data_IF_448718651133
#
_entry.id   IF_448718651133
#
_cell.length_a   1.000
_cell.length_b   1.000
_cell.length_c   1.000
_cell.angle_alpha   90.00
_cell.angle_beta   90.00
_cell.angle_gamma   90.00
#
_symmetry.space_group_name_H-M   'P 1'
#
loop_
_entity.id
_entity.type
_entity.pdbx_description
1 polymer ?
#
# COMPACT_ATOMS: atom_id res chain seq x y z
N UNK A 1 1.16 -1.93 -24.17
CA UNK A 1 -0.29 -1.18 -23.64
C UNK A 1 -0.22 -1.47 -22.59
N UNK A 2 -0.60 -0.63 -21.53
CA UNK A 2 -1.18 -0.47 -20.09
C UNK A 2 -2.02 -1.18 -19.78
N UNK A 3 -1.84 -2.14 -18.68
CA UNK A 3 -2.73 -3.11 -18.45
C UNK A 3 -4.30 -2.63 -18.01
N UNK A 4 -4.34 -0.82 -16.85
CA UNK A 4 -5.30 -0.18 -16.87
C UNK A 4 -5.92 0.02 -18.35
N UNK A 5 -5.46 0.64 -19.66
CA UNK A 5 -5.83 0.84 -20.65
C UNK A 5 -6.52 0.04 -21.06
N UNK A 6 -5.78 -1.07 -21.28
CA UNK A 6 -6.36 -2.61 -22.08
C UNK A 6 -7.98 -2.90 -20.88
N UNK A 7 -7.92 -3.25 -19.44
CA UNK A 7 -8.82 -2.99 -18.85
C UNK A 7 -10.63 -2.11 -19.03
N UNK A 8 -9.71 -0.76 -19.38
CA UNK A 8 -11.08 0.33 -19.40
C UNK A 8 -11.97 0.48 -20.52
N UNK A 9 -10.85 -0.02 -21.78
CA UNK A 9 -11.25 -0.02 -23.09
C UNK A 9 -12.22 -1.91 -23.35
N UNK A 10 -11.90 -2.63 -22.88
CA UNK A 10 -12.52 -3.68 -23.04
C UNK A 10 -14.01 -3.81 -21.67
N UNK A 11 -13.81 -2.77 -21.14
CA UNK A 11 -14.61 -3.01 -19.80
C UNK A 11 -14.79 -3.89 -18.91
N UNK A 12 -13.38 -4.45 -18.36
CA UNK A 12 -13.05 -5.85 -17.99
C UNK A 12 -13.66 -5.77 -16.69
N UNK A 13 -14.58 -7.22 -16.11
CA UNK A 13 -15.43 -7.10 -14.78
C UNK A 13 -14.41 -8.00 -13.68
N UNK A 14 -14.61 -8.27 -12.49
CA UNK A 14 -14.33 -9.14 -11.37
C UNK A 14 -15.61 -9.82 -10.93
N UNK A 15 -15.47 -10.93 -10.91
CA UNK A 15 -16.84 -11.70 -10.15
C UNK A 15 -16.32 -11.37 -8.61
N UNK A 16 -17.55 -11.18 -7.93
CA UNK A 16 -17.00 -11.24 -6.36
C UNK A 16 -18.70 -11.53 -5.78
N UNK A 17 -18.35 -11.84 -4.19
CA UNK A 17 -19.26 -11.84 -3.52
C UNK A 17 -20.89 -10.99 -3.71
N UNK A 18 -20.39 -9.88 -4.26
CA UNK A 18 -21.50 -8.86 -4.08
C UNK A 18 -21.70 -8.06 -5.51
N UNK A 19 -21.37 -8.93 -6.58
CA UNK A 19 -21.24 -8.39 -7.71
C UNK A 19 -20.54 -8.34 -8.55
N UNK A 20 -20.42 -7.32 -9.64
CA UNK A 20 -19.71 -7.61 -10.72
C UNK A 20 -18.81 -6.02 -9.94
N UNK A 21 -17.33 -6.30 -10.16
CA UNK A 21 -16.57 -4.97 -9.79
C UNK A 21 -15.92 -4.40 -11.26
N UNK A 22 -15.61 -3.39 -11.37
CA UNK A 22 -15.18 -2.32 -11.89
C UNK A 22 -13.50 -2.43 -11.78
N UNK A 23 -12.83 -2.24 -12.70
CA UNK A 23 -11.34 -1.60 -11.98
C UNK A 23 -11.09 -0.53 -11.22
N UNK A 24 -11.90 0.30 -10.84
CA UNK A 24 -12.09 1.30 -10.07
C UNK A 24 -12.08 0.57 -8.67
N UNK A 25 -13.30 -0.26 -8.76
CA UNK A 25 -13.79 -0.30 -7.26
C UNK A 25 -12.81 -1.14 -6.80
N UNK A 26 -11.85 -1.79 -7.29
CA UNK A 26 -11.13 -2.54 -6.56
C UNK A 26 -10.00 -1.47 -6.07
N UNK A 27 -9.97 -0.50 -6.61
CA UNK A 27 -9.37 0.48 -5.36
C UNK A 27 -9.73 1.21 -4.40
N UNK A 28 -10.78 1.14 -3.69
CA UNK A 28 -11.82 0.72 -2.81
C UNK A 28 -11.76 -0.24 -1.77
N UNK A 29 -11.05 -1.32 -2.40
CA UNK A 29 -11.40 -2.63 -1.53
C UNK A 29 -10.04 -2.97 -0.47
N UNK A 30 -10.05 -3.67 0.82
CA UNK A 30 -9.20 -3.71 1.67
C UNK A 30 -8.47 -4.93 0.90
N UNK A 31 -7.20 -4.90 1.29
CA UNK A 31 -6.19 -6.03 1.39
C UNK A 31 -6.76 -7.33 1.70
N UNK A 32 -7.42 -7.44 2.69
CA UNK A 32 -7.98 -8.47 3.44
C UNK A 32 -9.26 -8.20 4.23
N UNK A 33 -10.17 -8.99 3.96
CA UNK A 33 -11.48 -9.01 4.67
C UNK A 33 -12.05 -10.07 5.47
N UNK A 34 -12.84 -10.02 6.63
CA UNK A 34 -13.51 -11.35 7.57
C UNK A 34 -14.57 -11.24 6.09
N UNK A 35 -15.30 -10.56 5.12
CA UNK A 35 -16.29 -11.05 4.84
C UNK A 35 -16.18 -11.76 3.51
N UNK A 36 -14.55 -12.16 3.15
CA UNK A 36 -14.56 -12.10 1.92
C UNK A 36 -14.75 -11.58 0.23
N UNK A 37 -14.95 -9.98 0.59
CA UNK A 37 -14.93 -8.76 -0.19
C UNK A 37 -13.56 -7.99 -0.19
N UNK A 38 -12.58 -8.43 -0.48
CA UNK A 38 -11.04 -8.22 -0.41
C UNK A 38 -10.58 -8.11 -1.33
N UNK A 39 -8.97 -8.05 -2.04
CA UNK A 39 -8.37 -7.88 -3.26
C UNK A 39 -7.86 -9.52 -2.97
N UNK A 40 -7.48 -10.08 -1.66
CA UNK A 40 -6.98 -11.18 -1.83
C UNK A 40 -8.00 -12.97 -1.72
N UNK A 41 -9.21 -12.41 -1.74
CA UNK A 41 -10.15 -13.20 -2.28
C UNK A 41 -10.49 -13.24 -3.49
N UNK A 42 -10.79 -11.85 -4.04
CA UNK A 42 -10.60 -11.98 -5.77
C UNK A 42 -9.20 -12.80 -6.16
N UNK A 43 -8.23 -12.13 -6.07
CA UNK A 43 -7.09 -12.91 -6.76
C UNK A 43 -6.93 -14.03 -6.41
N UNK A 44 -7.20 -15.04 -5.02
CA UNK A 44 -7.05 -16.60 -5.25
C UNK A 44 -8.52 -17.38 -5.93
N UNK A 45 -9.49 -16.23 -6.37
CA UNK A 45 -11.00 -16.77 -7.47
C UNK A 45 -10.12 -17.08 -8.23
N UNK A 46 -9.69 -15.82 -9.68
CA UNK A 46 -8.99 -15.59 -10.81
C UNK A 46 -7.61 -16.85 -10.62
N UNK A 47 -6.92 -16.90 -9.60
CA UNK A 47 -6.07 -18.24 -10.21
C UNK A 47 -6.46 -19.35 -9.81
N UNK A 48 -7.65 -19.65 -9.30
CA UNK A 48 -7.69 -20.92 -9.23
C UNK A 48 -8.79 -21.00 -10.35
N UNK A 49 -9.57 -20.35 -11.19
CA UNK A 49 -9.59 -20.33 -12.53
C UNK A 49 -9.10 -20.63 -13.91
N UNK A 50 -7.55 -19.76 -13.59
CA UNK A 50 -6.43 -20.29 -14.46
C UNK A 50 -6.06 -21.90 -14.37
N UNK A 51 -5.96 -22.01 -13.33
CA UNK A 51 -5.65 -23.48 -13.14
C UNK A 51 -6.69 -24.55 -13.67
N UNK A 52 -8.06 -24.77 -13.23
CA UNK A 52 -8.68 -25.06 -13.58
C UNK A 52 -9.16 -24.92 -15.13
N UNK A 53 -8.88 -24.04 -15.81
CA UNK A 53 -8.96 -23.33 -17.54
C UNK A 53 -7.47 -24.48 -18.32
N UNK A 54 -6.60 -24.30 -17.15
CA UNK A 54 -5.20 -25.51 -17.54
C UNK A 54 -5.58 -27.15 -18.01
N UNK A 55 -6.35 -27.30 -16.77
CA UNK A 55 -6.32 -28.93 -16.11
C UNK A 55 -7.40 -29.40 -17.72
N UNK A 56 -8.20 -28.63 -18.10
CA UNK A 56 -9.47 -28.77 -19.17
C UNK A 56 -8.84 -29.01 -20.40
N UNK A 57 -7.93 -28.64 -20.90
CA UNK A 57 -7.14 -28.24 -22.37
C UNK A 57 -6.19 -28.99 -22.58
N UNK A 58 -6.79 -30.34 -22.83
CA UNK A 58 -5.87 -31.46 -23.77
C UNK A 58 -6.22 -31.37 -25.17
N UNK A 59 -6.83 -30.46 -25.83
CA UNK A 59 -6.59 -30.44 -27.31
C UNK A 59 -6.13 -29.41 -27.62
N UNK A 60 -5.67 -28.75 -27.42
CA UNK A 60 -5.27 -27.47 -28.06
C UNK A 60 -3.95 -27.39 -27.69
N UNK A 61 -2.99 -27.70 -28.46
CA UNK A 61 -1.57 -27.41 -27.40
C UNK A 61 -0.96 -25.89 -28.28
N UNK A 62 -1.90 -24.82 -28.46
CA UNK A 62 -1.10 -23.53 -29.50
C UNK A 62 -1.82 -22.27 -28.91
N UNK A 63 -1.81 -21.60 -28.16
CA UNK A 63 -1.51 -20.21 -27.71
C UNK A 63 -2.61 -20.12 -26.44
N UNK A 64 -2.48 -19.30 -25.52
CA UNK A 64 -3.46 -19.08 -24.64
C UNK A 64 -4.28 -18.73 -24.45
N UNK A 65 -5.99 -19.35 -24.67
CA UNK A 65 -7.38 -19.05 -25.18
C UNK A 65 -7.49 -17.64 -24.76
N UNK A 66 -8.38 -17.12 -25.41
CA UNK A 66 -8.88 -15.68 -25.37
C UNK A 66 -9.48 -15.49 -23.41
N UNK A 67 -10.00 -16.59 -22.98
CA UNK A 67 -10.25 -16.77 -21.27
C UNK A 67 -8.60 -16.16 -20.78
N UNK A 68 -8.01 -17.48 -21.22
CA UNK A 68 -6.87 -17.16 -19.95
C UNK A 68 -5.71 -16.11 -20.20
N UNK A 69 -5.72 -15.05 -21.37
CA UNK A 69 -5.00 -14.12 -21.48
C UNK A 69 -5.77 -12.93 -20.74
N UNK A 70 -7.29 -13.01 -20.50
CA UNK A 70 -8.08 -12.57 -19.81
C UNK A 70 -8.12 -12.74 -18.48
N UNK A 71 -7.96 -13.90 -17.66
CA UNK A 71 -7.34 -13.98 -16.34
C UNK A 71 -6.39 -13.63 -16.07
N UNK A 72 -5.02 -14.06 -17.27
CA UNK A 72 -4.20 -13.11 -16.85
C UNK A 72 -3.93 -11.48 -16.59
N UNK A 73 -4.56 -10.61 -17.27
CA UNK A 73 -4.57 -9.24 -17.50
C UNK A 73 -5.23 -8.97 -16.05
N UNK A 74 -6.55 -9.96 -15.59
CA UNK A 74 -7.21 -9.36 -14.19
C UNK A 74 -6.18 -9.44 -13.18
N UNK A 75 -5.48 -10.96 -13.11
CA UNK A 75 -4.44 -10.89 -11.88
C UNK A 75 -3.67 -10.03 -12.17
N UNK A 76 -2.60 -9.70 -13.26
CA UNK A 76 -1.93 -8.49 -13.51
C UNK A 76 -2.25 -7.24 -12.44
N UNK A 77 -3.38 -6.74 -13.16
CA UNK A 77 -4.28 -5.47 -12.36
C UNK A 77 -4.30 -5.57 -11.18
N UNK A 78 -5.28 -6.70 -10.03
CA UNK A 78 -4.74 -6.90 -9.13
C UNK A 78 -4.04 -6.89 -7.74
N UNK A 79 -2.31 -7.51 -8.51
CA UNK A 79 -1.21 -7.86 -8.53
C UNK A 79 -0.51 -6.32 -7.88
N UNK A 80 -1.06 -5.43 -9.34
CA UNK A 80 -0.71 -3.88 -9.57
C UNK A 80 -1.43 -3.20 -8.32
N UNK A 81 -2.43 -2.98 -8.05
CA UNK A 81 -2.91 -2.61 -6.97
C UNK A 81 -3.03 -3.03 -5.61
N UNK A 82 -2.75 -4.30 -5.25
CA UNK A 82 -2.28 -5.13 -3.88
C UNK A 82 -0.95 -4.04 -3.44
N UNK A 83 0.20 -4.08 -4.50
CA UNK A 83 1.64 -3.64 -4.47
C UNK A 83 1.54 -2.83 -4.27
N UNK A 84 0.49 -1.67 -4.86
CA UNK A 84 0.68 -0.10 -4.20
C UNK A 84 0.08 -0.06 -2.90
N UNK A 85 -0.95 -0.51 -2.52
CA UNK A 85 -1.37 -0.11 -1.42
C UNK A 85 -0.77 -1.04 0.10
N UNK A 86 0.02 -2.51 -0.45
CA UNK A 86 1.47 -2.40 0.45
C UNK A 86 2.38 -1.50 0.68
N UNK A 87 2.53 -0.46 -0.22
CA UNK A 87 3.73 -0.02 -0.22
C UNK A 87 2.91 1.46 0.32
N UNK A 88 2.20 2.43 -0.08
CA UNK A 88 1.27 3.02 0.99
C UNK A 88 1.27 2.83 2.31
N UNK A 89 0.90 1.61 2.89
CA UNK A 89 0.57 1.44 4.31
C UNK A 89 2.13 1.53 4.97
N UNK A 90 3.28 1.12 4.36
CA UNK A 90 4.74 0.65 4.72
C UNK A 90 5.08 2.27 4.50
N UNK A 91 4.56 3.03 3.38
CA UNK A 91 4.99 4.47 3.80
C UNK A 91 4.42 5.25 5.07
N UNK A 92 2.89 4.74 4.88
CA UNK A 92 1.95 5.86 6.25
C UNK A 92 2.95 5.67 7.88
N UNK A 93 3.06 4.20 7.83
CA UNK A 93 3.69 3.60 8.59
C UNK A 93 4.77 4.07 9.39
N UNK A 94 6.26 4.28 8.09
CA UNK A 94 7.66 5.07 7.94
C UNK A 94 6.93 6.13 8.33
N UNK A 95 6.08 7.22 8.14
CA UNK A 95 5.89 8.25 8.47
C UNK A 95 5.56 8.36 9.60
N UNK A 96 4.87 7.68 10.42
CA UNK A 96 4.18 7.57 11.62
C UNK A 96 5.40 7.54 12.62
N UNK A 97 6.66 6.63 12.46
CA UNK A 97 7.74 6.17 13.19
C UNK A 97 8.65 7.14 13.27
N UNK A 98 8.93 7.86 12.33
CA UNK A 98 9.41 9.30 12.28
C UNK A 98 9.31 10.47 13.13
N UNK A 99 8.08 10.44 12.70
CA UNK A 99 7.25 11.79 13.42
C UNK A 99 7.56 11.36 15.06
N UNK A 100 6.67 10.20 15.59
CA UNK A 100 7.01 9.44 16.75
C UNK A 100 8.90 9.34 17.39
N UNK A 101 9.65 9.42 16.75
CA UNK A 101 11.13 9.43 16.89
C UNK A 101 11.70 11.10 16.80
N UNK A 102 10.73 12.17 15.75
CA UNK A 102 11.57 13.12 16.09
C UNK A 102 10.43 14.21 17.31
N UNK A 103 9.71 13.57 17.74
CA UNK A 103 8.62 14.31 18.81
C UNK A 103 9.76 14.03 20.18
N UNK A 104 10.50 12.72 20.30
CA UNK A 104 11.22 12.32 21.27
C UNK A 104 12.52 12.85 21.43
N UNK A 105 13.26 13.04 20.23
CA UNK A 105 14.27 13.56 20.26
C UNK A 105 14.01 15.13 20.51
N UNK A 106 13.18 15.80 20.25
CA UNK A 106 12.77 17.44 20.02
C UNK A 106 12.76 17.27 21.55
N UNK A 107 11.98 16.51 22.21
CA UNK A 107 11.62 16.41 24.11
C UNK A 107 13.05 16.60 24.87
N UNK A 108 13.88 14.89 24.25
CA UNK A 108 14.87 15.23 24.76
C UNK A 108 16.12 16.41 24.76
N UNK A 109 16.37 16.66 23.67
CA UNK A 109 17.26 18.13 22.85
C UNK A 109 16.53 19.53 24.05
N UNK A 110 15.37 19.21 24.22
CA UNK A 110 14.74 20.62 25.31
C UNK A 110 15.51 20.26 26.13
N UNK A 111 15.07 19.26 26.94
CA UNK A 111 16.02 18.98 28.26
C UNK A 111 17.29 18.96 28.32
N UNK A 112 18.05 18.42 27.43
CA UNK A 112 19.23 18.56 27.82
C UNK A 112 19.63 20.06 27.13
N UNK A 113 19.46 21.11 26.94
CA UNK A 113 19.10 22.77 26.57
C UNK A 113 19.31 22.76 27.91
N UNK A 114 17.55 22.63 28.64
CA UNK A 114 17.04 23.34 30.07
C UNK A 114 18.58 22.80 31.01
N UNK A 115 18.85 21.46 30.78
CA UNK A 115 19.97 21.39 31.89
C UNK A 115 21.41 21.82 31.56
N UNK A 116 21.89 21.99 30.60
CA UNK A 116 23.17 23.07 30.17
C UNK A 116 22.78 24.25 30.49
N UNK A 117 21.53 24.95 30.72
CA UNK A 117 21.24 26.28 31.14
C UNK A 117 21.16 26.61 32.54
N UNK A 118 21.07 25.72 33.05
CA UNK A 118 20.78 24.73 34.87
C UNK A 118 22.43 24.84 35.65
N UNK A 119 23.20 24.32 34.67
CA UNK A 119 24.81 23.66 34.91
C UNK A 119 25.65 25.16 34.79
N UNK A 120 24.87 26.45 33.85
CA UNK A 120 25.97 27.46 34.01
C UNK A 120 26.09 28.07 35.09
N UNK A 121 27.38 28.84 35.40
CA UNK A 121 27.53 30.05 36.26
C UNK A 121 26.81 30.94 36.72
N UNK A 122 26.15 31.78 37.58
CA UNK A 122 25.08 32.77 38.02
C UNK A 122 26.18 34.04 36.72
N UNK A 123 27.47 34.31 36.71
CA UNK A 123 28.12 35.16 36.09
C UNK A 123 28.11 35.38 34.68
N UNK A 124 28.18 33.59 34.12
CA UNK A 124 27.43 33.20 32.68
C UNK A 124 26.47 33.75 32.42
N UNK A 125 25.22 33.27 32.80
CA UNK A 125 23.98 33.51 32.85
C UNK A 125 23.63 35.23 32.69
N UNK A 126 24.70 36.02 33.57
CA UNK A 126 24.24 37.49 33.42
C UNK A 126 25.43 37.92 32.40
N UNK A 127 25.94 37.21 32.34
CA UNK A 127 26.69 37.78 30.36
C UNK A 127 25.99 37.59 29.53
N UNK A 128 25.20 36.20 29.26
CA UNK A 128 23.98 36.23 28.61
C UNK A 128 23.15 36.86 28.26
N UNK A 129 22.42 37.04 29.33
CA UNK A 129 21.65 38.14 29.17
C UNK A 129 21.69 39.21 29.08
N UNK A 130 23.12 40.58 29.51
CA UNK A 130 23.77 41.52 28.97
C UNK A 130 24.11 41.32 26.82
N UNK A 131 23.90 40.19 26.69
CA UNK A 131 24.41 40.35 25.09
C UNK A 131 23.51 40.15 24.66
N UNK A 132 21.97 40.24 25.25
CA UNK A 132 20.74 40.32 24.44
C UNK A 132 20.23 41.20 24.96
N UNK A 133 20.51 42.56 25.47
CA UNK A 133 20.42 43.60 25.67
C UNK A 133 20.79 44.79 25.50
#
# INVERSE_FOLDING_TARGET
MNIFEHATRTKLRFESTKGELSVENLWDLPLTSRTGFDLDTLAKGIARDMRNNQEESFVTTSGASAQMRTLELKLEILKHIIAFKLAEAEKKEQAASKAEEKRRLTEILAQKQDQALLDLTPEELQARLRALG
#
